data_IF_491766100427
#
_entry.id   IF_491766100427
#
_cell.length_a   1.000
_cell.length_b   1.000
_cell.length_c   1.000
_cell.angle_alpha   90.00
_cell.angle_beta   90.00
_cell.angle_gamma   90.00
#
_symmetry.space_group_name_H-M   'P 1'
#
loop_
_entity.id
_entity.type
_entity.pdbx_description
1 polymer ?
#
# COMPACT_ATOMS: atom_id res chain seq x y z
N UNK A 1 -22.30 -5.54 -6.24
CA UNK A 1 -20.73 -5.21 -5.87
C UNK A 1 -19.95 -6.01 -4.37
N UNK A 2 -19.11 -6.18 -4.41
CA UNK A 2 -18.59 -6.51 -3.12
C UNK A 2 -17.81 -5.75 -2.49
N UNK A 3 -17.09 -6.30 -1.39
CA UNK A 3 -16.25 -5.62 -0.71
C UNK A 3 -14.91 -6.06 -0.12
N UNK A 4 -14.37 -5.39 -0.52
CA UNK A 4 -12.85 -6.47 0.86
C UNK A 4 -12.42 -5.23 1.72
N UNK A 5 -12.49 -5.65 2.64
CA UNK A 5 -11.78 -5.06 4.28
C UNK A 5 -10.11 -5.33 4.18
N UNK A 6 -9.39 -4.55 4.48
CA UNK A 6 -8.10 -5.03 4.83
C UNK A 6 -8.07 -4.48 6.43
N UNK A 7 -7.87 -5.64 6.80
CA UNK A 7 -7.50 -5.31 8.44
C UNK A 7 -6.29 -4.89 8.62
N UNK A 8 -6.62 -3.88 9.50
CA UNK A 8 -5.76 -3.10 10.19
C UNK A 8 -5.52 -3.21 12.40
N UNK A 9 -6.13 -4.03 12.70
CA UNK A 9 -6.48 -4.10 14.35
C UNK A 9 -6.58 -2.53 15.08
N UNK A 10 -5.57 -2.80 16.14
CA UNK A 10 -5.57 -1.49 17.09
C UNK A 10 -4.45 -1.04 16.89
N UNK A 11 -4.24 0.25 16.79
CA UNK A 11 -2.72 0.81 16.63
C UNK A 11 -2.48 1.14 17.92
N UNK A 12 -2.40 -0.02 18.84
CA UNK A 12 -1.64 0.38 20.22
C UNK A 12 -1.14 -0.83 20.37
N UNK A 13 0.14 -0.98 21.09
CA UNK A 13 1.11 -1.88 21.55
C UNK A 13 0.17 -2.67 22.18
N UNK A 14 0.35 -4.46 22.16
CA UNK A 14 1.10 -4.86 21.21
C UNK A 14 1.11 -5.01 19.53
N UNK A 15 0.27 -3.62 19.16
CA UNK A 15 -0.29 -3.64 17.99
C UNK A 15 -0.79 -5.23 16.82
N UNK A 16 -2.01 -6.14 17.78
CA UNK A 16 -2.32 -6.83 16.91
C UNK A 16 -3.08 -6.54 15.77
N UNK A 17 -2.85 -7.35 14.91
CA UNK A 17 -3.33 -7.31 13.14
C UNK A 17 -5.13 -7.94 13.47
N UNK A 18 -5.68 -7.40 12.33
CA UNK A 18 -6.98 -8.23 12.29
C UNK A 18 -6.88 -8.90 11.13
N UNK A 19 -7.85 -9.80 10.99
CA UNK A 19 -8.18 -10.34 9.67
C UNK A 19 -9.25 -9.46 7.92
N UNK A 20 -8.21 -9.89 7.51
CA UNK A 20 -9.29 -9.21 6.47
C UNK A 20 -10.95 -10.08 6.32
N UNK A 21 -11.63 -9.29 5.61
CA UNK A 21 -12.74 -10.04 5.40
C UNK A 21 -13.21 -9.69 4.23
N UNK A 22 -14.28 -10.47 3.41
CA UNK A 22 -14.79 -10.08 2.63
C UNK A 22 -16.40 -9.86 2.70
N UNK A 23 -17.13 -8.70 1.95
CA UNK A 23 -18.46 -8.79 2.16
C UNK A 23 -18.74 -9.21 1.09
N UNK A 24 -19.42 -10.46 0.83
CA UNK A 24 -19.94 -10.49 -0.75
C UNK A 24 -21.57 -10.41 -0.90
N UNK A 25 -21.89 -9.39 -1.86
CA UNK A 25 -23.28 -9.11 -2.42
C UNK A 25 -24.37 -9.84 -2.36
N UNK A 26 -25.32 -10.48 -2.04
CA UNK A 26 -26.37 -11.41 -1.97
C UNK A 26 -27.47 -10.45 -3.30
N UNK A 27 -27.13 -9.40 -3.52
CA UNK A 27 -28.04 -8.58 -4.41
C UNK A 27 -29.49 -8.06 -3.97
N UNK A 28 -29.81 -8.11 -3.00
CA UNK A 28 -30.96 -7.55 -1.91
C UNK A 28 -30.72 -6.21 -1.36
N UNK A 29 -29.43 -5.94 -1.18
CA UNK A 29 -28.59 -4.94 0.03
C UNK A 29 -28.10 -4.98 0.91
N UNK A 30 -27.94 -6.79 1.30
CA UNK A 30 -27.63 -7.33 2.14
C UNK A 30 -26.03 -8.18 1.58
N UNK A 31 -25.36 -8.34 2.95
CA UNK A 31 -24.06 -8.42 2.32
C UNK A 31 -23.95 -10.01 3.17
N UNK A 32 -22.89 -11.24 3.22
CA UNK A 32 -22.40 -12.50 3.69
C UNK A 32 -20.87 -11.93 4.33
N UNK A 33 -20.43 -12.24 5.07
CA UNK A 33 -19.11 -12.04 5.51
C UNK A 33 -18.12 -13.45 5.26
N UNK A 34 -16.78 -13.04 4.97
CA UNK A 34 -16.40 -14.68 4.79
C UNK A 34 -14.76 -13.67 5.19
N UNK A 35 -13.87 -14.57 5.99
CA UNK A 35 -12.74 -14.63 5.96
C UNK A 35 -11.85 -15.07 5.09
N UNK A 36 -10.84 -14.14 4.72
CA UNK A 36 -10.27 -14.62 3.68
C UNK A 36 -8.80 -15.16 4.04
N UNK A 37 -8.32 -14.84 5.27
CA UNK A 37 -6.85 -15.10 5.55
C UNK A 37 -6.78 -15.73 6.89
N UNK A 38 -6.20 -16.91 7.19
CA UNK A 38 -5.53 -17.50 8.96
C UNK A 38 -5.09 -16.62 10.00
N UNK A 39 -4.56 -15.24 9.46
CA UNK A 39 -3.86 -14.93 9.94
C UNK A 39 -3.91 -13.51 10.59
N UNK A 40 -3.36 -12.41 11.35
CA UNK A 40 -3.82 -11.39 11.37
C UNK A 40 -2.56 -10.64 10.98
N UNK A 41 -3.08 -9.72 10.26
CA UNK A 41 -2.31 -8.26 9.39
C UNK A 41 -2.70 -7.10 9.84
N UNK A 42 -2.00 -5.90 9.86
CA UNK A 42 -1.83 -4.75 9.73
C UNK A 42 -1.56 -4.01 8.65
N UNK A 43 -2.71 -3.75 7.96
CA UNK A 43 -2.46 -3.33 6.43
C UNK A 43 -2.84 -1.73 6.39
N UNK A 44 -2.42 -0.97 6.14
CA UNK A 44 -3.17 0.33 6.13
C UNK A 44 -3.64 1.15 4.57
N UNK A 45 -3.37 0.05 3.62
CA UNK A 45 -3.96 0.32 2.39
C UNK A 45 -3.90 -0.92 1.36
N UNK A 46 -4.60 -0.57 0.05
CA UNK A 46 -4.64 -1.29 -0.74
C UNK A 46 -5.21 -0.87 -2.11
N UNK A 47 -5.32 -1.48 -2.95
CA UNK A 47 -5.62 -1.43 -4.30
C UNK A 47 -6.24 -2.32 -5.27
N UNK A 48 -7.34 -2.60 -6.14
CA UNK A 48 -7.53 -3.30 -6.64
C UNK A 48 -7.42 -3.19 -8.09
N UNK A 49 -7.28 -4.37 -8.65
CA UNK A 49 -6.69 -4.11 -10.70
C UNK A 49 -6.37 -5.75 -11.27
N UNK A 50 -6.75 -5.95 -12.39
CA UNK A 50 -6.51 -6.80 -13.39
C UNK A 50 -4.89 -6.88 -13.39
N UNK A 51 -3.80 -7.90 -12.60
CA UNK A 51 -2.76 -7.71 -12.52
C UNK A 51 -1.58 -8.46 -13.60
N UNK A 52 -3.00 -9.29 -13.85
CA UNK A 52 -2.36 -10.99 -14.83
C UNK A 52 -3.42 -10.69 -16.03
N UNK A 53 -4.03 -9.67 -16.52
CA UNK A 53 -4.86 -9.52 -17.50
C UNK A 53 -5.64 -11.01 -17.40
N UNK A 54 -6.22 -11.53 -16.69
CA UNK A 54 -6.84 -12.66 -16.36
C UNK A 54 -7.95 -12.31 -16.66
N UNK A 55 -8.86 -11.25 -16.66
CA UNK A 55 -10.48 -10.80 -16.33
C UNK A 55 -10.54 -10.39 -15.41
N UNK A 56 -10.44 -11.13 -14.09
CA UNK A 56 -10.72 -10.88 -12.72
C UNK A 56 -9.76 -9.86 -12.25
N UNK A 57 -10.58 -9.30 -10.98
CA UNK A 57 -9.74 -8.26 -10.69
C UNK A 57 -8.47 -9.34 -9.35
N UNK A 58 -7.64 -8.66 -9.26
CA UNK A 58 -7.04 -8.61 -7.92
C UNK A 58 -6.16 -7.39 -6.88
N UNK A 59 -6.19 -8.10 -5.99
CA UNK A 59 -6.01 -6.74 -5.00
C UNK A 59 -4.73 -7.15 -4.22
N UNK A 60 -3.93 -5.65 -4.39
CA UNK A 60 -2.72 -5.68 -3.39
C UNK A 60 -3.39 -4.74 -2.46
N UNK A 61 -2.64 -5.62 -1.17
CA UNK A 61 -2.40 -5.02 0.14
C UNK A 61 -1.23 -4.94 0.97
N UNK A 62 -1.11 -3.67 1.33
CA UNK A 62 0.23 -2.96 1.97
C UNK A 62 0.25 -3.07 3.18
N UNK A 63 1.43 -3.75 3.97
CA UNK A 63 1.40 -3.79 5.17
C UNK A 63 2.33 -2.14 5.72
N UNK A 64 2.20 -1.29 6.43
CA UNK A 64 2.57 -0.48 6.90
C UNK A 64 4.46 -0.74 8.10
N UNK A 65 5.10 -1.62 7.44
CA UNK A 65 6.07 -2.35 8.26
C UNK A 65 5.64 -3.26 9.77
N UNK A 66 5.20 -4.09 9.84
CA UNK A 66 4.83 -5.00 11.04
C UNK A 66 4.68 -6.64 10.49
N UNK A 67 4.29 -6.33 8.80
CA UNK A 67 4.32 -7.72 8.16
C UNK A 67 4.64 -7.87 6.91
N UNK A 68 4.18 -8.33 6.15
CA UNK A 68 4.14 -8.10 4.55
C UNK A 68 3.60 -8.14 3.82
N UNK A 69 3.33 -7.33 2.46
CA UNK A 69 2.54 -6.74 1.62
C UNK A 69 2.18 -7.73 0.91
N UNK A 70 1.23 -8.22 0.99
CA UNK A 70 0.21 -9.19 -0.26
C UNK A 70 -0.30 -8.77 -1.47
N UNK A 71 -0.26 -9.88 -2.53
CA UNK A 71 -1.43 -9.59 -3.78
C UNK A 71 -2.59 -10.98 -3.50
N UNK A 72 -3.13 -10.79 -3.39
CA UNK A 72 -4.42 -11.39 -3.25
C UNK A 72 -4.66 -11.82 -4.99
N UNK A 73 -4.15 -12.92 -5.29
CA UNK A 73 -4.38 -13.42 -6.73
C UNK A 73 -6.34 -13.52 -6.71
N UNK A 74 -6.87 -13.36 -8.01
CA UNK A 74 -8.67 -14.01 -7.69
C UNK A 74 -7.99 -14.82 -9.16
N UNK A 75 -8.84 -16.24 -8.70
CA UNK A 75 -8.59 -17.05 -9.28
C UNK A 75 -10.25 -18.09 -9.56
N UNK A 76 -11.08 -17.12 -10.38
CA UNK A 76 -12.60 -17.31 -10.62
C UNK A 76 -12.84 -17.32 -9.55
N UNK A 77 -12.96 -15.89 -8.92
CA UNK A 77 -13.82 -15.79 -7.04
C UNK A 77 -13.26 -15.96 -6.24
N UNK A 78 -11.90 -16.68 -6.54
CA UNK A 78 -11.07 -17.51 -4.91
C UNK A 78 -10.05 -16.30 -4.97
N UNK A 79 -9.64 -15.63 -3.79
CA UNK A 79 -8.88 -14.79 -3.62
C UNK A 79 -7.80 -15.77 -3.01
N UNK A 80 -6.54 -16.07 -3.18
CA UNK A 80 -5.11 -16.62 -2.76
C UNK A 80 -4.27 -15.64 -3.01
N UNK A 81 -3.90 -15.06 -0.81
CA UNK A 81 -2.86 -14.59 -0.84
C UNK A 81 -1.78 -14.81 -0.84
N UNK A 82 -0.58 -13.97 -1.68
CA UNK A 82 0.83 -14.33 -1.97
C UNK A 82 1.50 -13.14 -1.33
N UNK A 83 2.93 -13.03 -0.81
CA UNK A 83 3.59 -12.57 -0.59
C UNK A 83 4.80 -12.74 -1.87
N UNK A 84 4.85 -13.95 -2.52
CA UNK A 84 5.71 -14.04 -3.47
C UNK A 84 5.52 -13.67 -4.76
N UNK A 85 4.56 -12.71 -4.76
CA UNK A 85 4.00 -12.22 -6.01
C UNK A 85 4.76 -10.40 -6.28
N UNK A 86 5.62 -9.85 -5.28
CA UNK A 86 5.03 -8.60 -5.34
C UNK A 86 6.95 -8.53 -4.53
N UNK A 87 7.58 -7.53 -4.63
CA UNK A 87 9.05 -7.58 -4.38
C UNK A 87 9.06 -6.36 -2.78
N UNK A 88 9.43 -7.35 -1.66
CA UNK A 88 9.19 -6.95 -0.10
C UNK A 88 10.17 -5.98 -0.16
N UNK A 89 11.08 -5.91 -0.60
CA UNK A 89 12.50 -4.97 -0.27
C UNK A 89 11.90 -3.82 -0.87
N UNK A 90 10.73 -3.22 -1.94
CA UNK A 90 10.37 -1.93 -2.53
C UNK A 90 9.15 -1.61 -1.58
N UNK A 91 8.49 -2.83 -0.69
CA UNK A 91 7.19 -2.65 -0.03
C UNK A 91 7.59 -2.16 1.57
N UNK A 92 8.60 -1.91 1.71
CA UNK A 92 8.76 -1.29 3.15
C UNK A 92 8.03 -0.33 3.71
N UNK A 93 7.43 -0.34 4.99
CA UNK A 93 6.39 0.54 4.64
C UNK A 93 5.83 1.19 4.55
N UNK A 94 4.96 0.54 3.75
CA UNK A 94 3.97 1.38 3.06
C UNK A 94 2.83 1.30 3.59
N UNK A 95 1.81 2.64 3.25
CA UNK A 95 0.67 2.75 3.90
C UNK A 95 -0.58 3.14 2.75
N UNK A 96 -0.19 3.28 1.29
CA UNK A 96 -1.45 3.40 0.39
C UNK A 96 -0.41 2.68 -0.86
N UNK A 97 -1.47 1.81 -1.79
CA UNK A 97 -1.14 2.10 -2.52
C UNK A 97 -2.07 1.91 -3.91
N UNK A 98 -1.87 1.86 -5.13
CA UNK A 98 -3.03 2.37 -5.80
C UNK A 98 -2.35 1.24 -7.44
N UNK A 99 -3.12 1.24 -8.08
CA UNK A 99 -2.74 -0.02 -9.39
C UNK A 99 -3.39 0.72 -10.52
N UNK A 100 -2.08 1.65 -11.35
CA UNK A 100 -2.62 2.12 -12.64
C UNK A 100 -1.88 2.05 -13.80
N UNK A 101 -2.16 1.54 -15.27
CA UNK A 101 -0.92 1.85 -16.31
C UNK A 101 -0.55 3.23 -16.43
N UNK A 102 0.60 3.57 -15.64
CA UNK A 102 1.32 4.61 -15.74
C UNK A 102 2.08 5.09 -16.76
N UNK A 103 2.57 3.79 -17.76
CA UNK A 103 3.03 4.19 -19.09
C UNK A 103 2.46 3.99 -19.78
N UNK A 104 0.98 3.47 -20.02
CA UNK A 104 0.13 3.10 -21.42
C UNK A 104 0.96 2.27 -21.79
N UNK A 105 1.39 0.82 -21.42
CA UNK A 105 1.62 -0.25 -22.24
C UNK A 105 0.80 -1.62 -22.31
N UNK A 106 -0.18 -1.24 -21.63
CA UNK A 106 -1.34 -2.39 -21.36
C UNK A 106 -1.48 -3.33 -20.05
N UNK A 107 -0.65 -3.06 -19.24
CA UNK A 107 -0.19 -3.84 -18.32
C UNK A 107 -0.20 -3.15 -16.98
N UNK A 108 -0.90 -3.18 -15.92
CA UNK A 108 -1.52 -2.46 -14.71
C UNK A 108 0.06 -2.39 -13.83
N UNK A 109 0.39 -1.21 -13.53
CA UNK A 109 1.34 -0.59 -12.74
C UNK A 109 1.34 -0.87 -11.68
N UNK A 110 2.15 -0.77 -9.91
CA UNK A 110 2.02 -0.48 -9.15
C UNK A 110 2.25 0.49 -8.23
N UNK A 111 1.92 1.50 -7.96
CA UNK A 111 2.18 2.26 -7.25
C UNK A 111 2.08 2.13 -5.81
N UNK A 112 3.30 2.82 -4.83
CA UNK A 112 3.08 2.60 -3.49
C UNK A 112 3.90 3.65 -2.74
N UNK A 113 3.15 4.30 -1.66
CA UNK A 113 4.11 5.09 -0.61
C UNK A 113 3.29 5.19 0.44
N UNK A 114 4.67 5.27 1.48
CA UNK A 114 4.61 5.04 2.99
C UNK A 114 4.62 6.35 3.68
N UNK A 115 6.09 6.45 4.44
CA UNK A 115 6.75 6.84 5.05
C UNK A 115 7.98 7.30 3.90
N UNK A 116 8.22 8.35 3.66
CA UNK A 116 9.61 8.63 3.05
C UNK A 116 10.94 8.19 4.33
N UNK A 117 11.27 7.69 4.55
CA UNK A 117 11.90 7.52 5.61
C UNK A 117 11.97 6.15 6.47
N UNK A 118 12.70 5.13 6.41
CA UNK A 118 12.56 4.26 6.75
C UNK A 118 13.16 4.34 8.07
N UNK A 119 12.72 3.59 9.24
CA UNK A 119 12.87 3.28 10.37
C UNK A 119 14.17 2.48 10.44
N UNK A 120 15.51 3.09 10.85
CA UNK A 120 16.57 2.80 11.32
C UNK A 120 16.36 1.06 11.53
N UNK A 121 17.17 0.36 10.85
CA UNK A 121 17.33 -0.65 11.07
C UNK A 121 18.30 -0.72 12.33
N UNK A 122 19.11 0.21 12.84
CA UNK A 122 19.79 0.37 13.87
C UNK A 122 19.39 0.07 14.76
N UNK A 123 19.81 -0.72 15.78
CA UNK A 123 18.97 -0.84 16.83
C UNK A 123 20.20 -0.14 17.93
N UNK A 124 20.42 0.50 17.67
CA UNK A 124 21.03 1.48 18.69
C UNK A 124 20.04 3.16 18.31
N UNK A 125 19.08 3.08 17.61
CA UNK A 125 18.94 4.03 17.02
C UNK A 125 16.54 4.75 18.01
N UNK A 126 16.78 5.48 18.36
CA UNK A 126 15.62 5.57 19.19
C UNK A 126 14.40 5.96 17.76
N UNK A 127 13.07 5.39 17.77
CA UNK A 127 12.21 5.37 16.63
C UNK A 127 12.20 6.60 15.53
N UNK A 128 12.88 7.49 15.95
CA UNK A 128 12.83 9.13 14.90
C UNK A 128 13.93 9.91 15.19
N UNK A 129 15.71 8.85 15.28
CA UNK A 129 16.47 9.76 15.36
C UNK A 129 17.34 8.86 14.26
N UNK A 130 17.38 8.21 13.34
CA UNK A 130 18.08 8.12 12.36
C UNK A 130 17.62 7.44 11.60
N UNK A 131 16.63 8.15 10.66
CA UNK A 131 15.87 7.72 9.51
C UNK A 131 16.26 8.50 8.06
N UNK A 132 16.73 7.20 7.29
CA UNK A 132 17.28 7.30 6.17
C UNK A 132 16.17 7.54 5.37
N UNK A 133 16.28 8.46 4.31
CA UNK A 133 15.18 9.26 2.90
C UNK A 133 15.41 8.17 2.22
N UNK A 134 15.06 7.08 2.37
CA UNK A 134 15.64 5.69 1.18
C UNK A 134 14.35 5.38 0.65
N UNK A 135 13.15 5.45 1.27
CA UNK A 135 11.93 5.02 1.27
C UNK A 135 10.99 6.09 0.52
N UNK A 136 11.30 6.87 -0.29
CA UNK A 136 10.51 7.75 -1.46
C UNK A 136 9.34 6.29 -2.06
N UNK A 137 8.17 7.19 -2.62
CA UNK A 137 7.05 6.23 -3.14
C UNK A 137 8.11 5.97 -4.21
N UNK A 138 7.17 4.50 -4.55
CA UNK A 138 7.76 3.67 -5.57
C UNK A 138 7.07 3.54 -6.91
N UNK A 139 7.13 2.98 -7.76
CA UNK A 139 6.47 2.68 -8.79
C UNK A 139 6.87 1.40 -9.53
N UNK A 140 6.38 0.21 -9.60
CA UNK A 140 6.97 -0.87 -10.18
C UNK A 140 6.09 -1.43 -11.42
N UNK A 141 6.74 -1.16 -12.51
CA UNK A 141 5.82 -1.62 -13.26
C UNK A 141 5.73 -2.95 -13.88
N UNK A 142 4.20 -2.99 -14.33
CA UNK A 142 3.86 -4.37 -14.39
C UNK A 142 4.32 -5.05 -15.83
N UNK A 143 4.30 -6.63 -15.51
CA UNK A 143 4.06 -7.15 -16.55
C UNK A 143 3.28 -7.94 -17.26
N UNK A 144 2.04 -7.80 -16.82
CA UNK A 144 1.15 -8.82 -16.57
C UNK A 144 1.16 -10.36 -16.00
N UNK A 145 2.27 -10.82 -15.24
CA UNK A 145 2.00 -11.48 -14.32
C UNK A 145 2.09 -11.20 -12.68
N UNK A 146 2.98 -10.25 -12.52
CA UNK A 146 3.50 -10.05 -11.36
C UNK A 146 4.30 -8.54 -11.14
N UNK A 147 4.71 -8.22 -9.90
CA UNK A 147 5.26 -7.60 -9.15
C UNK A 147 7.21 -7.78 -8.91
N UNK A 148 7.70 -9.16 -9.07
CA UNK A 148 8.19 -9.51 -8.74
C UNK A 148 9.87 -9.50 -9.82
N UNK A 149 10.75 -8.73 -9.39
CA UNK A 149 12.14 -8.69 -10.26
C UNK A 149 11.81 -7.62 -11.73
N UNK A 150 10.84 -6.74 -11.60
CA UNK A 150 10.10 -5.84 -12.58
C UNK A 150 10.84 -4.46 -12.21
N UNK A 151 11.02 -4.18 -13.80
CA UNK A 151 11.71 -2.87 -13.27
C UNK A 151 10.79 -1.64 -12.38
N UNK A 152 11.64 -0.34 -11.63
CA UNK A 152 10.88 0.00 -11.14
C UNK A 152 11.52 1.47 -11.13
N UNK A 153 10.76 2.67 -10.26
CA UNK A 153 11.36 3.61 -10.41
C UNK A 153 10.78 4.32 -8.88
N UNK A 154 12.12 5.07 -8.16
CA UNK A 154 11.83 5.66 -7.23
C UNK A 154 11.47 6.99 -7.17
N UNK A 155 10.18 7.64 -6.85
CA UNK A 155 9.49 9.13 -7.49
C UNK A 155 10.51 10.14 -6.03
N UNK A 156 10.46 11.45 -6.55
CA UNK A 156 11.39 11.84 -5.99
C UNK A 156 10.81 12.15 -4.26
N UNK A 157 11.77 11.80 -3.20
CA UNK A 157 11.15 12.36 -2.30
C UNK A 157 10.71 14.16 -1.67
N UNK A 158 9.77 14.77 -0.88
CA UNK A 158 9.48 15.17 -0.99
C UNK A 158 9.89 16.36 -0.57
N UNK A 159 11.33 16.35 -0.15
CA UNK A 159 12.63 17.44 0.10
C UNK A 159 12.34 18.28 1.53
N UNK A 160 11.17 17.75 2.05
CA UNK A 160 10.58 18.42 3.33
C UNK A 160 11.34 17.64 4.20
N UNK A 161 12.38 17.90 5.19
CA UNK A 161 12.59 17.24 5.77
C UNK A 161 11.75 16.77 6.94
N UNK A 162 11.12 15.42 7.32
CA UNK A 162 10.27 14.82 7.97
C UNK A 162 9.04 15.08 7.56
N UNK A 163 8.77 14.90 6.62
CA UNK A 163 7.59 14.74 5.76
C UNK A 163 6.38 13.45 6.23
N UNK A 164 5.47 13.73 6.22
CA UNK A 164 4.34 13.05 6.87
C UNK A 164 4.18 11.75 5.94
N UNK A 165 3.07 10.77 5.79
CA UNK A 165 3.12 9.49 4.90
C UNK A 165 1.56 9.57 4.15
N UNK A 166 2.57 9.48 2.97
CA UNK A 166 1.84 9.47 1.61
C UNK A 166 0.19 8.28 2.29
N UNK A 167 -0.84 9.08 1.81
CA UNK A 167 -2.02 8.94 2.20
C UNK A 167 -3.35 9.07 0.93
N UNK A 168 -3.23 9.41 -0.17
CA UNK A 168 -3.18 9.45 -1.32
C UNK A 168 -2.30 9.28 -2.66
N UNK A 169 -2.81 8.48 -3.99
CA UNK A 169 -2.30 8.63 -5.42
C UNK A 169 -3.89 9.40 -6.38
N UNK A 170 -3.17 10.39 -6.56
CA UNK A 170 -4.55 10.50 -8.06
C UNK A 170 -3.86 10.79 -9.26
N UNK A 171 -4.34 10.20 -10.26
CA UNK A 171 -3.60 10.00 -11.68
C UNK A 171 -5.03 11.17 -12.65
N UNK A 172 -3.97 11.88 -13.11
CA UNK A 172 -4.98 12.87 -14.00
C UNK A 172 -3.94 13.33 -14.90
N UNK A 173 -4.25 13.75 -16.45
CA UNK A 173 -3.59 14.11 -17.33
C UNK A 173 -4.06 16.16 -17.46
N UNK A 174 -3.60 16.99 -16.22
CA UNK A 174 -4.39 18.10 -15.99
C UNK A 174 -3.75 19.43 -17.12
N UNK A 175 -2.82 19.21 -17.41
CA UNK A 175 -2.19 19.95 -18.92
C UNK A 175 -2.67 19.76 -20.35
N UNK A 176 -3.55 18.29 -20.33
CA UNK A 176 -4.00 18.04 -21.59
C UNK A 176 -2.91 17.38 -22.76
N UNK A 177 -1.18 17.11 -22.17
CA UNK A 177 -0.67 16.52 -23.03
C UNK A 177 -0.22 15.23 -23.50
N UNK A 178 -1.66 14.44 -23.06
CA UNK A 178 -1.99 13.01 -23.15
C UNK A 178 -1.09 12.06 -22.40
N UNK A 179 -0.05 13.00 -21.18
CA UNK A 179 0.80 11.43 -20.56
C UNK A 179 -0.42 12.13 -18.96
N UNK A 180 0.01 11.18 -17.81
CA UNK A 180 -0.94 11.39 -16.70
C UNK A 180 0.30 11.45 -15.83
N UNK A 181 -0.17 12.64 -14.94
CA UNK A 181 0.06 13.33 -13.54
C UNK A 181 -0.19 12.52 -12.59
N UNK A 182 0.98 12.51 -11.84
CA UNK A 182 0.89 11.70 -10.27
C UNK A 182 0.41 12.74 -9.37
N UNK A 183 -0.68 12.99 -8.48
CA UNK A 183 -1.09 14.13 -7.43
C UNK A 183 -0.55 12.78 -6.36
N UNK A 184 0.43 13.84 -5.29
CA UNK A 184 0.51 13.22 -3.79
C UNK A 184 0.19 13.87 -3.24
N UNK A 185 -0.71 12.96 -2.11
CA UNK A 185 -1.45 13.77 -1.30
C UNK A 185 -0.63 13.06 0.31
N UNK A 186 0.01 13.75 1.40
CA UNK A 186 0.80 13.22 2.50
C UNK A 186 0.04 14.42 3.86
N UNK A 187 0.18 13.40 4.87
CA UNK A 187 0.29 14.20 5.85
C UNK A 187 1.05 15.39 6.62
N UNK A 188 0.51 16.01 7.00
CA UNK A 188 2.22 17.20 7.79
C UNK A 188 2.72 16.16 8.60
N UNK A 189 4.20 16.48 9.14
CA UNK A 189 4.68 16.59 9.75
C UNK A 189 5.07 16.91 11.31
N UNK A 190 3.99 16.60 11.99
CA UNK A 190 3.56 17.22 13.38
C UNK A 190 4.41 16.66 14.69
N UNK A 191 5.63 15.71 13.85
CA UNK A 191 6.49 14.76 15.04
C UNK A 191 7.19 15.66 15.73
N UNK A 192 7.63 16.84 15.48
CA UNK A 192 8.71 17.61 15.78
C UNK A 192 8.61 18.47 16.67
N UNK A 193 7.41 19.12 17.02
CA UNK A 193 7.47 20.18 17.66
C UNK A 193 6.82 20.72 19.70
N UNK A 194 6.73 19.16 19.73
CA UNK A 194 6.48 19.26 21.11
C UNK A 194 6.90 17.95 21.77
N UNK A 195 7.94 18.11 22.40
CA UNK A 195 8.14 16.69 23.14
C UNK A 195 6.98 16.58 24.34
N UNK A 196 5.98 15.78 24.08
CA UNK A 196 5.21 15.65 25.25
C UNK A 196 3.59 15.10 24.80
N UNK A 197 3.06 15.60 23.32
CA UNK A 197 1.80 15.19 23.43
C UNK A 197 1.96 13.39 22.85
N UNK A 198 1.10 13.06 23.84
CA UNK A 198 1.09 11.42 23.77
C UNK A 198 0.15 11.15 22.68
N UNK A 199 0.67 10.16 21.97
CA UNK A 199 -0.64 9.40 20.88
C UNK A 199 -1.46 9.20 21.95
N UNK A 200 -1.98 9.19 23.15
CA UNK A 200 -2.84 8.26 24.17
C UNK A 200 -3.92 9.65 24.41
N UNK A 201 -4.48 9.69 23.64
CA UNK A 201 -5.90 10.24 23.56
C UNK A 201 -6.66 9.61 22.57
#
# INVERSE_FOLDING_TARGET
>A
VDLFLLGHGYDKQPFNGEFNKALISNGDGSFSDVDYQSFESFYHGGASGDIDNDGDLDIVAVDGGRGKSLIYKNLNGQLEPSEALIDQALMNQMYNAELFDINNDGFIDLIAGGHDWSWGQNPECEWWSCNTYDNAPVIIYGDGVDFINNEFQRLPASGIDKQGIVTNFEFFDFDNDGQVEIIITRTGDNMNEEPGLPWDQ
#
